data_IF_333263811249
#
_entry.id   IF_333263811249
#
_cell.length_a   1.000
_cell.length_b   1.000
_cell.length_c   1.000
_cell.angle_alpha   90.00
_cell.angle_beta   90.00
_cell.angle_gamma   90.00
#
_symmetry.space_group_name_H-M   'P 1'
#
loop_
_entity.id
_entity.type
_entity.pdbx_description
1 polymer ?
#
# COMPACT_ATOMS: atom_id res chain seq x y z
N UNK A 1 -8.18 -25.23 0.69
CA UNK A 1 -8.67 -23.91 0.79
C UNK A 1 -7.92 -23.06 -0.03
N UNK A 2 -7.82 -22.20 -1.48
CA UNK A 2 -7.54 -20.73 -1.62
C UNK A 2 -8.28 -19.83 -0.66
N UNK A 3 -7.61 -18.93 -0.02
CA UNK A 3 -8.41 -18.07 0.93
C UNK A 3 -8.26 -16.81 -0.45
N UNK A 4 -9.41 -16.25 -0.53
CA UNK A 4 -9.94 -15.84 -1.37
C UNK A 4 -9.34 -13.88 -0.84
N UNK A 5 -8.09 -13.45 -1.30
CA UNK A 5 -7.59 -12.39 -0.90
C UNK A 5 -8.91 -11.43 -0.42
N UNK A 6 -9.06 -11.01 0.68
CA UNK A 6 -10.19 -9.47 1.11
C UNK A 6 -9.43 -8.29 0.26
N UNK A 7 -10.16 -8.03 -0.96
CA UNK A 7 -9.63 -6.77 -1.20
C UNK A 7 -10.52 -5.53 -0.24
N UNK A 8 -9.24 -5.09 0.26
CA UNK A 8 -9.79 -3.38 1.30
C UNK A 8 -9.84 -2.62 0.73
N UNK A 9 -10.47 -1.71 0.32
CA UNK A 9 -10.57 -0.30 -0.51
C UNK A 9 -9.61 0.82 0.56
N UNK A 10 -8.67 0.40 -0.16
CA UNK A 10 -7.72 1.54 0.23
C UNK A 10 -7.08 3.79 -0.45
N UNK A 11 -8.47 2.89 -1.50
CA UNK A 11 -8.34 3.84 -3.04
C UNK A 11 -8.25 5.38 -2.34
N UNK A 12 -9.02 6.00 -1.69
CA UNK A 12 -9.99 6.85 -0.99
C UNK A 12 -9.26 7.20 0.69
N UNK A 13 -8.89 8.16 1.27
CA UNK A 13 -8.24 8.85 2.66
C UNK A 13 -9.98 8.43 3.60
N UNK A 14 -11.12 8.40 3.40
CA UNK A 14 -12.34 7.70 4.13
C UNK A 14 -12.50 6.30 4.17
N UNK A 15 -11.93 5.84 3.20
CA UNK A 15 -11.94 4.11 3.38
C UNK A 15 -10.74 3.78 3.99
N UNK A 16 -9.43 4.59 4.07
CA UNK A 16 -8.69 4.17 4.49
C UNK A 16 -9.04 4.34 6.27
N UNK A 17 -9.70 5.63 6.58
CA UNK A 17 -9.93 5.70 7.96
C UNK A 17 -10.63 4.47 8.63
N UNK A 18 -11.76 3.85 7.56
CA UNK A 18 -12.18 3.17 8.65
C UNK A 18 -11.74 1.52 8.63
N UNK A 19 -10.32 1.49 8.06
CA UNK A 19 -9.51 0.67 8.47
C UNK A 19 -8.68 0.45 9.54
N UNK A 20 -8.92 -0.53 10.36
CA UNK A 20 -7.94 -0.67 11.50
C UNK A 20 -7.11 -0.46 11.95
N UNK A 21 -6.47 0.51 12.65
CA UNK A 21 -4.81 0.69 12.83
C UNK A 21 -4.38 -0.86 13.33
N UNK A 22 -3.66 -1.43 12.69
CA UNK A 22 -3.02 -2.88 13.02
C UNK A 22 -1.37 -3.07 12.11
N UNK A 23 -0.36 -3.64 12.87
CA UNK A 23 0.64 -4.25 12.76
C UNK A 23 0.80 -5.06 11.51
N UNK A 24 -0.71 -5.29 10.69
CA UNK A 24 -0.03 -6.26 9.28
C UNK A 24 -0.37 -5.24 8.69
N UNK A 25 0.06 -5.32 7.33
CA UNK A 25 -0.16 -4.42 5.84
C UNK A 25 -1.92 -4.91 5.74
N UNK A 26 -2.81 -3.98 5.04
CA UNK A 26 -4.13 -4.65 4.41
C UNK A 26 -3.13 -4.79 2.85
N UNK A 27 -3.12 -6.07 2.47
CA UNK A 27 -2.80 -6.18 0.99
C UNK A 27 -4.10 -6.05 0.07
N UNK A 28 -3.72 -5.56 -0.77
CA UNK A 28 -4.33 -5.41 -2.14
C UNK A 28 -3.52 -5.64 -3.58
N UNK A 29 -4.03 -6.84 -4.17
CA UNK A 29 -3.16 -7.08 -5.50
C UNK A 29 -3.86 -6.19 -6.61
N UNK A 30 -2.74 -5.69 -6.79
CA UNK A 30 -2.66 -4.93 -7.89
C UNK A 30 -1.93 -5.15 -9.51
N UNK A 31 -1.63 -6.68 -9.21
CA UNK A 31 -0.78 -7.10 -10.97
C UNK A 31 -0.73 -8.61 -10.57
N UNK A 32 -0.02 -9.25 -11.34
CA UNK A 32 0.60 -10.64 -11.52
C UNK A 32 1.76 -10.03 -10.80
N UNK A 33 2.54 -11.05 -9.37
CA UNK A 33 2.94 -10.96 -8.90
C UNK A 33 3.38 -9.86 -7.86
N UNK A 34 2.19 -8.42 -8.05
CA UNK A 34 2.36 -7.41 -7.49
C UNK A 34 1.71 -7.16 -6.55
N UNK A 35 1.33 -7.33 -5.29
CA UNK A 35 0.65 -6.22 -4.23
C UNK A 35 0.90 -5.22 -3.60
N UNK A 36 0.34 -4.23 -3.07
CA UNK A 36 0.03 -2.80 -2.69
C UNK A 36 -0.43 -3.75 -1.04
N UNK A 37 0.50 -3.23 -0.37
CA UNK A 37 0.17 -3.07 1.39
C UNK A 37 -0.09 -1.34 1.84
N UNK A 38 -0.91 -1.56 3.21
CA UNK A 38 -1.10 -0.73 2.80
C UNK A 38 -0.85 -0.77 4.68
N UNK A 39 0.05 0.23 5.76
CA UNK A 39 -0.46 -0.29 7.16
C UNK A 39 -1.09 0.88 7.94
N UNK A 40 -1.97 1.11 8.45
CA UNK A 40 -2.46 2.01 8.90
C UNK A 40 -2.13 2.71 10.25
N UNK A 41 -1.39 3.27 10.74
CA UNK A 41 -0.94 4.06 12.06
C UNK A 41 -2.25 4.66 12.40
N UNK A 42 -1.99 4.90 14.39
CA UNK A 42 -3.46 5.75 15.01
C UNK A 42 -2.68 6.83 14.76
N UNK A 43 -1.75 7.52 15.40
CA UNK A 43 -1.57 8.93 15.64
C UNK A 43 -0.37 9.44 14.39
N UNK A 44 -0.08 8.93 13.25
CA UNK A 44 0.78 8.90 11.84
C UNK A 44 -0.47 8.78 10.85
N UNK A 45 0.98 9.37 10.05
CA UNK A 45 0.25 8.67 8.32
C UNK A 45 0.53 7.55 8.08
N UNK A 46 -0.43 6.59 7.34
CA UNK A 46 0.32 5.14 6.91
C UNK A 46 1.10 5.09 6.14
N UNK A 47 1.37 3.81 6.51
CA UNK A 47 2.75 3.73 5.23
C UNK A 47 2.51 2.34 4.10
N UNK A 48 2.55 3.03 2.61
CA UNK A 48 2.76 2.59 1.61
C UNK A 48 4.19 1.83 1.79
N UNK A 49 3.58 0.37 1.55
CA UNK A 49 4.39 -0.70 0.94
C UNK A 49 4.13 -1.94 -0.23
N UNK A 50 5.44 -2.25 -0.73
CA UNK A 50 5.17 -3.32 -2.15
C UNK A 50 5.59 -4.53 -1.58
N UNK A 51 4.58 -5.33 -1.79
CA UNK A 51 5.41 -6.83 -1.82
C UNK A 51 5.18 -7.39 -3.22
N UNK A 52 6.08 -7.92 -4.08
CA UNK A 52 6.39 -8.31 -5.13
C UNK A 52 7.15 -9.86 -5.31
N UNK A 53 6.67 -10.96 -6.05
CA UNK A 53 7.14 -12.33 -6.15
C UNK A 53 8.65 -12.21 -7.05
N UNK A 54 10.03 -12.37 -6.84
CA UNK A 54 11.16 -12.25 -7.53
C UNK A 54 11.53 -13.13 -7.03
N UNK A 55 11.86 -14.44 -8.42
CA UNK A 55 12.72 -15.47 -8.12
C UNK A 55 11.94 -16.78 -7.02
N UNK A 56 10.81 -16.93 -7.14
CA UNK A 56 10.10 -17.20 -5.99
C UNK A 56 9.76 -17.28 -4.63
N UNK A 57 11.11 -15.97 -4.17
CA UNK A 57 10.94 -15.23 -3.17
C UNK A 57 9.91 -14.03 -3.04
N UNK A 58 9.47 -13.89 -2.10
CA UNK A 58 8.60 -12.66 -1.89
C UNK A 58 9.07 -11.32 -1.14
N UNK A 59 9.82 -10.20 -1.74
CA UNK A 59 10.25 -8.96 -1.71
C UNK A 59 9.61 -7.77 -1.04
N UNK A 60 9.44 -7.58 -0.14
CA UNK A 60 8.97 -6.15 0.50
C UNK A 60 9.76 -5.04 0.29
N UNK A 61 9.13 -4.03 -0.48
CA UNK A 61 9.75 -2.69 -0.25
C UNK A 61 8.90 -1.52 0.31
N UNK A 62 9.18 -0.18 1.31
CA UNK A 62 9.18 0.90 1.56
C UNK A 62 8.67 1.38 0.34
N UNK A 63 7.84 2.21 0.00
CA UNK A 63 7.13 2.97 -1.35
C UNK A 63 7.71 4.86 -0.04
N UNK A 64 6.67 4.45 1.06
CA UNK A 64 6.87 5.88 1.58
C UNK A 64 5.13 6.37 2.31
N UNK A 65 5.40 7.32 2.81
CA UNK A 65 4.12 7.51 3.80
C UNK A 65 2.88 7.61 2.91
N UNK A 66 1.57 7.21 3.29
CA UNK A 66 -0.10 7.78 3.25
C UNK A 66 -0.03 8.87 3.01
N UNK A 67 -1.06 9.80 2.55
CA UNK A 67 -1.68 11.18 2.14
C UNK A 67 -2.88 11.02 3.36
N UNK A 68 -2.19 10.26 4.26
CA UNK A 68 -4.17 10.11 5.14
C UNK A 68 -3.98 11.56 6.14
N UNK A 69 -2.89 12.43 6.62
CA UNK A 69 -2.45 13.55 7.57
C UNK A 69 -1.67 14.19 6.55
N UNK A 70 -1.12 14.01 6.39
CA UNK A 70 -0.02 14.95 4.88
C UNK A 70 -0.79 15.10 3.87
N UNK A 71 -0.44 16.18 3.23
CA UNK A 71 -0.66 15.57 1.54
C UNK A 71 0.46 15.86 0.65
N UNK A 72 -0.08 14.78 -0.08
CA UNK A 72 0.71 13.95 -0.85
C UNK A 72 1.64 14.90 -1.91
N UNK A 73 2.86 14.76 -1.67
CA UNK A 73 4.16 15.61 -1.98
C UNK A 73 4.71 14.59 -3.80
N UNK A 74 4.07 13.04 -3.60
CA UNK A 74 4.72 12.56 -4.92
C UNK A 74 6.36 12.09 -4.30
N UNK A 75 6.78 12.10 -3.14
CA UNK A 75 8.17 11.78 -2.86
C UNK A 75 8.18 11.02 -1.73
N UNK A 76 8.03 11.80 -0.89
CA UNK A 76 7.86 11.12 1.29
C UNK A 76 5.97 10.53 1.59
N UNK A 77 5.64 11.32 1.03
CA UNK A 77 3.99 11.54 0.90
C UNK A 77 2.88 11.05 -0.43
N UNK A 78 2.90 9.78 -0.43
CA UNK A 78 2.11 9.36 -1.95
C UNK A 78 0.78 9.29 -1.42
N UNK A 79 -0.13 9.94 -2.62
CA UNK A 79 -1.76 9.50 -2.75
C UNK A 79 -1.52 7.83 -3.53
N UNK A 80 -2.80 7.17 -3.14
CA UNK A 80 -3.01 6.00 -3.71
C UNK A 80 -2.36 6.00 -4.99
N UNK A 81 -3.17 6.69 -6.22
CA UNK A 81 -2.45 6.99 -7.41
C UNK A 81 -1.22 7.06 -7.70
N UNK A 82 -0.30 7.78 -7.04
CA UNK A 82 0.73 7.61 -6.71
C UNK A 82 1.65 6.65 -6.70
N UNK A 83 1.35 6.19 -5.07
CA UNK A 83 1.92 4.64 -4.99
C UNK A 83 1.28 3.39 -5.85
N UNK A 84 0.42 3.67 -6.71
CA UNK A 84 0.01 2.66 -7.41
C UNK A 84 1.18 2.49 -9.12
N UNK A 85 1.13 3.90 -9.56
CA UNK A 85 2.51 4.23 -10.12
C UNK A 85 3.71 3.58 -10.07
N UNK A 86 4.06 4.29 -8.84
CA UNK A 86 5.54 3.60 -8.26
C UNK A 86 5.70 1.59 -8.21
N UNK A 87 4.66 1.68 -8.03
CA UNK A 87 4.79 -0.12 -8.39
C UNK A 87 4.92 -0.07 -9.48
N UNK A 88 3.88 0.10 -10.07
CA UNK A 88 3.39 -0.07 -11.88
C UNK A 88 4.71 0.11 -12.22
N UNK A 89 5.37 1.37 -12.05
CA UNK A 89 6.35 1.63 -12.47
C UNK A 89 8.12 1.38 -12.02
N UNK A 90 8.60 0.45 -12.82
CA UNK A 90 9.93 -0.01 -11.23
C UNK A 90 11.30 1.02 -11.74
N UNK A 91 10.78 2.09 -12.52
CA UNK A 91 12.12 3.28 -12.81
C UNK A 91 12.01 4.43 -12.33
N UNK A 92 10.98 4.74 -11.23
CA UNK A 92 10.95 5.84 -11.05
C UNK A 92 11.10 6.04 -9.40
#
# INVERSE_FOLDING_TARGET
MARTAVDYDTRTKKSRKKLEPRRKPYYRQIGPCKTLGYIRRVDANGSWLVRERIGGYYKTRILGYADDLSLADGRDVLAFDQALRKVTDPQA
#
